data_IF_445160537132
#
_entry.id   IF_445160537132
#
_cell.length_a   1.000
_cell.length_b   1.000
_cell.length_c   1.000
_cell.angle_alpha   90.00
_cell.angle_beta   90.00
_cell.angle_gamma   90.00
#
_symmetry.space_group_name_H-M   'P 1'
#
loop_
_entity.id
_entity.type
_entity.pdbx_description
1 polymer ?
#
# COMPACT_ATOMS: atom_id res chain seq x y z
N UNK A 1 -35.57 25.14 0.57
CA UNK A 1 -34.42 25.78 1.05
C UNK A 1 -34.73 27.16 0.14
N UNK A 2 -33.61 27.95 0.81
CA UNK A 2 -34.25 29.69 0.29
C UNK A 2 -33.14 29.99 -1.20
N UNK A 3 -33.69 30.40 -2.17
CA UNK A 3 -33.23 30.56 -3.50
C UNK A 3 -32.43 31.38 -3.52
N UNK A 4 -31.83 31.98 -2.44
CA UNK A 4 -30.70 32.60 -2.30
C UNK A 4 -29.30 32.19 -1.66
N UNK A 5 -29.85 31.11 -0.96
CA UNK A 5 -28.88 29.97 -0.82
C UNK A 5 -28.42 29.28 -1.80
N UNK A 6 -29.12 28.64 -2.86
CA UNK A 6 -29.63 28.07 -4.18
C UNK A 6 -28.35 28.14 -5.12
N UNK A 7 -28.47 29.86 -5.20
CA UNK A 7 -27.63 30.61 -6.48
C UNK A 7 -25.93 30.95 -6.09
N UNK A 8 -25.65 30.82 -4.62
CA UNK A 8 -24.44 31.52 -4.19
C UNK A 8 -24.01 29.69 -3.97
N UNK A 9 -24.77 28.77 -4.04
CA UNK A 9 -23.97 27.48 -3.85
C UNK A 9 -23.45 27.15 -5.11
N UNK A 10 -24.45 27.24 -6.65
CA UNK A 10 -24.57 27.41 -7.78
C UNK A 10 -23.07 28.10 -8.33
N UNK A 11 -22.68 29.28 -7.99
CA UNK A 11 -21.47 30.64 -8.20
C UNK A 11 -20.56 30.17 -7.61
N UNK A 12 -20.25 29.55 -6.60
CA UNK A 12 -19.30 28.68 -5.56
C UNK A 12 -18.73 27.71 -7.00
N UNK A 13 -20.03 26.48 -6.82
CA UNK A 13 -19.57 25.34 -8.44
C UNK A 13 -19.09 26.13 -9.56
N UNK A 14 -19.45 27.20 -9.43
CA UNK A 14 -18.69 27.69 -11.25
C UNK A 14 -17.23 28.20 -11.04
N UNK A 15 -16.83 28.05 -9.77
CA UNK A 15 -15.60 28.86 -9.64
C UNK A 15 -14.24 28.19 -10.00
N UNK A 16 -13.14 28.18 -10.55
CA UNK A 16 -11.98 27.23 -11.02
C UNK A 16 -11.82 26.55 -9.94
N UNK A 17 -11.47 27.20 -8.70
CA UNK A 17 -11.20 27.16 -7.75
C UNK A 17 -11.72 25.54 -7.17
N UNK A 18 -13.26 25.77 -6.97
CA UNK A 18 -14.34 24.71 -6.71
C UNK A 18 -13.54 23.46 -7.22
N UNK A 19 -13.50 23.59 -8.79
CA UNK A 19 -13.20 22.65 -9.79
C UNK A 19 -11.79 22.14 -9.81
N UNK A 20 -10.35 22.66 -9.31
CA UNK A 20 -9.67 22.33 -9.04
C UNK A 20 -9.36 21.52 -7.52
N UNK A 21 -9.92 22.09 -6.50
CA UNK A 21 -10.62 21.31 -5.19
C UNK A 21 -11.10 20.09 -5.28
N UNK A 22 -11.70 20.08 -6.60
CA UNK A 22 -12.30 18.39 -6.78
C UNK A 22 -11.36 17.77 -7.53
N UNK A 23 -10.54 18.37 -8.35
CA UNK A 23 -9.83 17.55 -8.90
C UNK A 23 -8.36 17.14 -7.91
N UNK A 24 -8.23 17.82 -6.82
CA UNK A 24 -7.14 17.79 -6.00
C UNK A 24 -7.41 16.44 -4.93
N UNK A 25 -8.92 16.59 -4.50
CA UNK A 25 -9.84 15.46 -4.10
C UNK A 25 -9.42 14.12 -4.31
N UNK A 26 -9.74 14.49 -5.71
CA UNK A 26 -9.74 12.98 -7.17
C UNK A 26 -8.34 12.48 -7.00
N UNK A 27 -7.36 13.65 -7.02
CA UNK A 27 -5.47 13.00 -7.50
C UNK A 27 -5.38 12.33 -5.61
N UNK A 28 -5.76 12.88 -4.33
CA UNK A 28 -5.38 12.37 -3.15
C UNK A 28 -6.21 11.06 -3.05
N UNK A 29 -7.14 10.73 -3.31
CA UNK A 29 -7.79 9.91 -2.92
C UNK A 29 -7.15 8.42 -3.92
N UNK A 30 -6.41 8.84 -5.01
CA UNK A 30 -6.01 7.96 -5.52
C UNK A 30 -4.45 7.59 -5.24
N UNK A 31 -3.98 9.36 -4.83
CA UNK A 31 -2.64 8.37 -4.09
C UNK A 31 -2.58 7.28 -3.14
N UNK A 32 -4.02 7.67 -2.28
CA UNK A 32 -4.17 7.15 -1.17
C UNK A 32 -3.70 5.36 -1.45
N UNK A 33 -5.02 5.07 -2.71
CA UNK A 33 -5.13 3.93 -2.68
C UNK A 33 -3.79 3.58 -3.44
N UNK A 34 -2.72 3.88 -3.89
CA UNK A 34 -1.31 3.60 -4.69
C UNK A 34 -0.84 3.00 -3.45
N UNK A 35 -0.81 4.38 -2.50
CA UNK A 35 0.04 4.07 -1.22
C UNK A 35 -0.61 2.34 -0.71
N UNK A 36 -1.93 2.59 -0.32
CA UNK A 36 -2.21 1.00 0.43
C UNK A 36 -1.84 -0.32 -0.46
N UNK A 37 -1.58 -0.03 -1.71
CA UNK A 37 -1.33 -1.05 -2.92
C UNK A 37 0.09 -1.46 -2.46
N UNK A 38 1.18 -0.40 -2.34
CA UNK A 38 2.68 -0.40 -2.73
C UNK A 38 2.76 -1.19 -0.78
N UNK A 39 1.94 -0.51 0.27
CA UNK A 39 2.46 -1.15 1.41
C UNK A 39 2.35 -2.39 1.50
N UNK A 40 1.05 -3.04 0.68
CA UNK A 40 0.71 -4.29 0.70
C UNK A 40 1.60 -5.41 -0.34
N UNK A 41 2.32 -5.12 -1.06
CA UNK A 41 3.23 -5.53 -1.93
C UNK A 41 4.50 -5.25 -1.02
N UNK A 42 4.93 -4.47 -0.27
CA UNK A 42 6.28 -4.34 0.60
C UNK A 42 5.72 -5.69 1.91
N UNK A 43 4.48 -5.26 2.31
CA UNK A 43 4.62 -6.79 3.42
C UNK A 43 5.23 -7.89 2.68
N UNK A 44 4.14 -8.21 1.50
CA UNK A 44 3.79 -9.26 0.63
C UNK A 44 5.22 -9.79 0.77
N UNK A 45 6.53 -9.18 0.46
CA UNK A 45 7.89 -9.13 -0.43
C UNK A 45 8.26 -9.43 1.46
N UNK A 46 8.04 -8.74 2.37
CA UNK A 46 8.82 -9.30 3.28
C UNK A 46 8.24 -10.47 3.89
N UNK A 47 7.23 -10.81 4.13
CA UNK A 47 7.04 -12.25 4.50
C UNK A 47 7.61 -13.55 2.94
N UNK A 48 7.80 -13.24 2.03
CA UNK A 48 8.24 -13.88 1.14
C UNK A 48 9.73 -14.13 1.70
N UNK A 49 10.52 -12.81 1.54
CA UNK A 49 11.85 -12.71 2.08
C UNK A 49 12.15 -13.76 3.86
N UNK A 50 11.13 -13.45 4.17
CA UNK A 50 11.66 -14.13 5.62
C UNK A 50 11.31 -15.97 5.44
N UNK A 51 10.60 -16.22 4.57
CA UNK A 51 9.93 -17.37 4.37
C UNK A 51 11.41 -18.43 4.00
N UNK A 52 11.82 -17.72 3.01
CA UNK A 52 12.84 -18.15 1.70
C UNK A 52 14.55 -18.29 3.02
N UNK A 53 14.37 -17.09 4.15
CA UNK A 53 15.69 -17.23 4.96
C UNK A 53 15.58 -18.27 6.09
N UNK A 54 14.33 -19.00 6.08
CA UNK A 54 14.04 -19.63 6.93
C UNK A 54 14.45 -21.14 6.41
N UNK A 55 13.97 -21.31 5.22
CA UNK A 55 14.09 -22.59 4.51
C UNK A 55 15.45 -22.94 4.32
N UNK A 56 16.29 -21.65 4.25
CA UNK A 56 17.94 -21.73 3.83
C UNK A 56 18.38 -22.30 4.89
N UNK A 57 17.81 -21.71 6.22
CA UNK A 57 18.41 -22.15 7.68
C UNK A 57 17.92 -23.71 7.84
N UNK A 58 17.23 -24.22 7.61
CA UNK A 58 16.30 -25.51 7.68
C UNK A 58 16.95 -26.66 6.81
N UNK A 59 17.69 -25.87 5.06
CA UNK A 59 18.46 -26.33 4.52
C UNK A 59 19.62 -26.77 5.58
N UNK A 60 20.29 -26.11 5.55
CA UNK A 60 21.54 -25.70 6.70
C UNK A 60 21.82 -26.80 7.34
N UNK A 61 20.77 -26.52 8.28
CA UNK A 61 20.47 -27.00 9.83
C UNK A 61 20.58 -28.80 9.69
N UNK A 62 19.51 -28.94 8.67
CA UNK A 62 19.64 -30.50 8.11
C UNK A 62 21.34 -31.24 7.52
N UNK A 63 21.85 -30.52 6.86
CA UNK A 63 22.90 -30.94 6.01
C UNK A 63 24.08 -30.66 6.93
N UNK A 64 24.40 -30.03 8.07
CA UNK A 64 25.30 -30.29 9.62
C UNK A 64 24.70 -31.38 10.54
N UNK A 65 23.38 -31.86 10.09
CA UNK A 65 22.80 -32.81 10.97
C UNK A 65 23.32 -34.48 10.45
N UNK A 66 22.91 -33.96 9.03
CA UNK A 66 23.91 -35.27 8.46
C UNK A 66 25.40 -35.40 7.99
N UNK A 67 26.13 -34.22 8.17
CA UNK A 67 27.11 -34.25 8.49
C UNK A 67 28.48 -34.57 9.80
N UNK A 68 27.22 -34.69 10.89
CA UNK A 68 27.51 -34.81 11.90
C UNK A 68 27.33 -36.04 12.30
N UNK A 69 26.45 -36.89 11.70
CA UNK A 69 26.16 -38.65 11.59
C UNK A 69 27.16 -39.32 10.99
N UNK A 70 27.88 -38.79 9.77
CA UNK A 70 28.18 -39.87 8.82
C UNK A 70 30.22 -39.03 9.83
N UNK A 71 30.45 -38.37 10.78
CA UNK A 71 31.58 -37.75 10.97
C UNK A 71 31.67 -38.60 12.43
N UNK A 72 30.91 -39.03 13.13
CA UNK A 72 30.82 -39.67 14.60
C UNK A 72 30.76 -41.32 14.28
#
# INVERSE_FOLDING_TARGET
>A
MDAHVQAVETQIRETPGYSQALTLLDEEARLQFLLREIEGQLESLGVAGKLARIDRLRQSLAASARSAVQSG
#
